data_IF_926354835300
#
_entry.id   IF_926354835300
#
_cell.length_a   1.000
_cell.length_b   1.000
_cell.length_c   1.000
_cell.angle_alpha   90.00
_cell.angle_beta   90.00
_cell.angle_gamma   90.00
#
_symmetry.space_group_name_H-M   'P 1'
#
loop_
_entity.id
_entity.type
_entity.pdbx_description
1 polymer ?
#
# COMPACT_ATOMS: atom_id res chain seq x y z
N UNK A 1 -44.93 17.08 4.84
CA UNK A 1 -43.78 15.92 4.59
C UNK A 1 -42.55 16.74 4.82
N UNK A 2 -41.82 16.67 5.71
CA UNK A 2 -40.69 16.77 5.91
C UNK A 2 -39.56 16.20 5.08
N UNK A 3 -38.80 16.96 4.28
CA UNK A 3 -37.65 16.50 3.21
C UNK A 3 -36.51 16.82 3.87
N UNK A 4 -35.81 15.91 3.75
CA UNK A 4 -34.33 16.08 4.41
C UNK A 4 -33.38 15.57 3.23
N UNK A 5 -32.22 16.32 2.89
CA UNK A 5 -31.28 15.61 2.04
C UNK A 5 -29.82 15.43 2.67
N UNK A 6 -29.85 14.04 2.71
CA UNK A 6 -28.56 13.50 3.40
C UNK A 6 -27.21 13.35 2.61
N UNK A 7 -26.40 13.79 2.59
CA UNK A 7 -25.15 13.72 1.69
C UNK A 7 -24.20 14.08 2.27
N UNK A 8 -22.63 13.43 1.99
CA UNK A 8 -21.49 13.60 2.13
C UNK A 8 -21.09 14.54 1.38
N UNK A 9 -21.61 14.97 0.35
CA UNK A 9 -20.89 16.55 -0.65
C UNK A 9 -21.22 17.80 0.01
N UNK A 10 -20.28 18.28 0.61
CA UNK A 10 -20.19 19.75 1.42
C UNK A 10 -20.68 20.45 0.49
N UNK A 11 -20.28 20.72 -1.34
CA UNK A 11 -20.73 21.26 -1.76
C UNK A 11 -22.31 21.51 -1.99
N UNK A 12 -22.75 20.02 -2.22
CA UNK A 12 -24.16 19.99 -2.35
C UNK A 12 -25.32 20.27 -1.34
N UNK A 13 -24.19 19.93 -0.35
CA UNK A 13 -25.06 20.26 1.22
C UNK A 13 -25.29 22.14 1.49
N UNK A 14 -24.46 22.42 0.89
CA UNK A 14 -24.14 24.10 0.86
C UNK A 14 -25.69 24.80 -0.02
N UNK A 15 -25.02 24.25 -1.53
CA UNK A 15 -26.42 24.67 -2.30
C UNK A 15 -27.57 24.53 -1.83
N UNK A 16 -28.26 23.49 -1.04
CA UNK A 16 -29.23 22.91 -0.50
C UNK A 16 -29.46 23.53 0.47
N UNK A 17 -28.77 24.09 1.42
CA UNK A 17 -28.81 24.66 2.70
C UNK A 17 -29.64 26.43 2.11
N UNK A 18 -28.97 27.04 0.71
CA UNK A 18 -29.17 27.66 0.23
C UNK A 18 -30.39 28.28 -0.29
N UNK A 19 -30.76 27.15 -0.60
CA UNK A 19 -32.56 26.90 -1.16
C UNK A 19 -33.54 26.43 -0.45
N UNK A 20 -33.16 26.89 1.04
CA UNK A 20 -33.87 26.29 2.39
C UNK A 20 -34.42 24.79 2.34
N UNK A 21 -33.76 24.09 1.89
CA UNK A 21 -33.77 22.43 1.89
C UNK A 21 -32.97 22.16 3.43
N UNK A 22 -33.63 21.17 4.47
CA UNK A 22 -32.78 20.58 5.67
C UNK A 22 -31.69 19.82 4.80
N UNK A 23 -30.80 19.58 5.44
CA UNK A 23 -29.38 18.84 4.71
C UNK A 23 -28.55 18.32 6.15
N UNK A 24 -28.73 16.88 5.89
CA UNK A 24 -27.62 16.26 6.89
C UNK A 24 -26.33 15.35 6.47
N UNK A 25 -25.55 15.14 7.21
CA UNK A 25 -24.07 14.46 6.87
C UNK A 25 -24.14 13.27 6.77
N UNK A 26 -24.11 12.26 6.54
CA UNK A 26 -23.86 11.11 6.33
C UNK A 26 -22.73 10.54 6.89
N UNK A 27 -23.16 10.28 8.04
CA UNK A 27 -22.10 9.68 9.36
C UNK A 27 -21.81 9.00 9.31
N UNK A 28 -22.75 7.34 8.76
CA UNK A 28 -22.29 6.19 8.77
C UNK A 28 -21.74 5.33 8.55
N UNK A 29 -20.64 5.83 7.61
CA UNK A 29 -19.35 4.96 6.95
C UNK A 29 -18.34 6.31 7.06
N UNK A 30 -18.27 6.62 8.18
CA UNK A 30 -16.86 7.50 8.77
C UNK A 30 -16.00 6.20 9.38
N UNK A 31 -15.14 6.03 8.98
CA UNK A 31 -14.16 5.04 9.07
C UNK A 31 -13.69 6.14 10.10
N UNK A 32 -13.92 5.39 12.10
CA UNK A 32 -13.82 5.85 12.84
C UNK A 32 -12.54 6.26 13.33
N UNK A 33 -11.94 5.07 12.87
CA UNK A 33 -10.62 4.54 13.31
C UNK A 33 -9.83 4.92 12.25
N UNK A 34 -8.73 6.02 11.89
CA UNK A 34 -7.66 6.07 10.68
C UNK A 34 -6.25 5.39 11.00
N UNK A 35 -6.44 4.65 12.23
CA UNK A 35 -5.12 3.89 12.83
C UNK A 35 -4.40 2.80 11.53
N UNK A 36 -5.66 1.97 10.74
CA UNK A 36 -5.41 1.30 9.92
C UNK A 36 -4.22 1.86 8.62
N UNK A 37 -4.49 3.63 8.38
CA UNK A 37 -4.26 3.69 7.32
C UNK A 37 -2.45 4.49 8.03
N UNK A 38 -2.36 4.32 9.22
CA UNK A 38 -1.38 5.10 10.16
C UNK A 38 0.40 3.73 9.82
N UNK A 39 -0.03 2.52 9.46
CA UNK A 39 1.26 1.63 9.14
C UNK A 39 2.02 2.67 8.10
N UNK A 40 3.09 3.31 8.51
CA UNK A 40 4.33 3.60 7.55
C UNK A 40 4.61 2.27 7.38
N UNK A 41 5.00 2.50 6.19
CA UNK A 41 5.93 1.55 5.37
C UNK A 41 6.92 0.66 6.60
N UNK A 42 7.29 -0.40 6.61
CA UNK A 42 8.16 -1.00 7.07
C UNK A 42 9.39 -1.01 5.85
N UNK A 43 10.32 -0.11 7.15
CA UNK A 43 11.75 -0.22 6.22
C UNK A 43 12.44 -0.66 7.14
N UNK A 44 13.13 -1.62 6.51
CA UNK A 44 14.16 -2.76 7.22
C UNK A 44 15.65 -2.31 7.39
N UNK A 45 16.36 -1.47 7.75
CA UNK A 45 17.68 -0.65 7.32
C UNK A 45 18.67 -1.78 7.94
N UNK A 46 19.72 -1.25 7.49
CA UNK A 46 21.55 -2.22 7.77
C UNK A 46 21.26 -3.60 6.94
N UNK A 47 20.16 -4.08 5.87
CA UNK A 47 20.77 -4.94 5.04
C UNK A 47 22.14 -5.09 4.37
N UNK A 48 22.83 -6.19 3.92
CA UNK A 48 23.84 -6.58 3.59
C UNK A 48 23.68 -6.03 2.18
N UNK A 49 24.51 -5.22 1.71
CA UNK A 49 24.36 -4.84 0.08
C UNK A 49 24.51 -5.74 -0.98
N UNK A 50 25.19 -6.61 -0.71
CA UNK A 50 24.84 -8.05 -1.63
C UNK A 50 23.77 -8.95 -1.11
N UNK A 51 22.95 -8.58 -0.66
CA UNK A 51 21.58 -9.63 -0.57
C UNK A 51 21.02 -8.49 -1.66
N UNK A 52 20.80 -7.37 -1.29
CA UNK A 52 20.41 -6.43 -2.09
C UNK A 52 20.74 -6.56 -3.86
N UNK A 53 21.99 -6.81 -4.01
CA UNK A 53 22.57 -7.14 -5.31
C UNK A 53 22.09 -8.12 -5.92
N UNK A 54 22.06 -9.46 -4.90
CA UNK A 54 21.10 -10.40 -5.46
C UNK A 54 19.86 -10.82 -5.41
N UNK A 55 18.85 -9.73 -5.03
CA UNK A 55 17.76 -9.55 -5.29
C UNK A 55 17.58 -8.70 -6.66
N UNK A 56 18.31 -7.58 -6.85
CA UNK A 56 18.33 -7.27 -8.22
C UNK A 56 18.88 -8.32 -9.78
N UNK A 57 19.64 -9.12 -8.97
CA UNK A 57 20.17 -10.33 -10.22
C UNK A 57 18.89 -11.24 -10.28
N UNK A 58 17.94 -11.69 -9.08
CA UNK A 58 17.48 -12.80 -8.71
C UNK A 58 15.74 -12.51 -9.41
N UNK A 59 15.25 -12.85 -10.48
CA UNK A 59 13.42 -12.50 -10.74
C UNK A 59 12.48 -13.10 -9.74
N UNK A 60 13.01 -14.55 -9.92
CA UNK A 60 12.51 -15.56 -8.71
C UNK A 60 12.58 -14.79 -7.43
N UNK A 61 13.26 -13.97 -6.70
CA UNK A 61 13.14 -13.57 -5.36
C UNK A 61 14.16 -14.12 -5.07
N UNK A 62 14.61 -13.99 -3.30
CA UNK A 62 15.56 -14.20 -2.45
C UNK A 62 14.97 -15.20 -1.45
N UNK A 63 15.47 -16.05 -0.77
CA UNK A 63 15.47 -16.73 0.56
C UNK A 63 14.94 -15.68 1.09
N UNK A 64 13.89 -15.70 2.24
CA UNK A 64 13.33 -14.82 3.45
C UNK A 64 14.62 -15.04 4.06
N UNK A 65 15.08 -16.71 4.78
CA UNK A 65 15.81 -16.75 6.23
C UNK A 65 17.09 -16.24 6.22
N UNK A 66 17.31 -15.97 4.72
CA UNK A 66 19.01 -14.95 4.19
C UNK A 66 18.86 -13.83 5.06
N UNK A 67 17.92 -13.29 5.16
CA UNK A 67 17.34 -11.91 5.68
C UNK A 67 16.82 -11.71 7.55
N UNK A 68 18.05 -10.92 8.34
CA UNK A 68 17.68 -11.22 9.65
C UNK A 68 16.65 -9.86 10.50
N UNK A 69 15.95 -10.57 9.63
CA UNK A 69 14.14 -10.07 10.10
C UNK A 69 13.48 -10.36 11.16
N UNK A 70 13.82 -10.18 12.55
CA UNK A 70 12.88 -10.78 13.03
C UNK A 70 11.55 -9.82 13.93
N UNK A 71 10.59 -9.63 12.92
CA UNK A 71 9.37 -9.22 12.97
C UNK A 71 8.88 -10.41 11.78
N UNK A 72 7.48 -10.34 12.77
CA UNK A 72 6.71 -11.36 12.06
C UNK A 72 6.19 -11.12 10.58
N UNK A 73 6.65 -11.93 9.60
CA UNK A 73 6.02 -11.21 8.37
C UNK A 73 4.42 -11.21 7.71
N UNK A 74 3.66 -10.45 7.57
CA UNK A 74 2.25 -11.22 6.97
C UNK A 74 2.33 -11.23 5.65
N UNK A 75 1.45 -12.54 5.16
CA UNK A 75 1.20 -12.62 3.80
C UNK A 75 0.85 -11.57 2.54
N UNK A 76 2.14 -11.81 2.09
CA UNK A 76 2.24 -10.06 1.41
C UNK A 76 2.11 -9.15 1.36
N UNK A 77 2.84 -9.08 2.41
CA UNK A 77 3.54 -7.87 3.06
C UNK A 77 4.77 -6.99 2.28
N UNK A 78 4.40 -5.07 1.94
CA UNK A 78 5.43 -5.07 1.32
C UNK A 78 6.45 -4.42 2.09
N UNK A 79 7.39 -3.94 1.88
CA UNK A 79 8.57 -3.22 2.49
C UNK A 79 9.84 -2.53 1.95
N UNK A 80 10.59 -1.98 2.50
CA UNK A 80 11.77 -1.60 1.66
C UNK A 80 13.05 -2.15 2.57
N UNK A 81 13.97 -2.50 1.75
CA UNK A 81 15.28 -2.90 2.35
C UNK A 81 16.46 -2.23 2.16
N UNK A 82 16.95 -1.85 3.08
CA UNK A 82 17.80 -0.44 2.54
C UNK A 82 19.16 -0.86 3.26
N UNK A 83 20.37 -0.87 2.43
CA UNK A 83 21.36 -1.01 2.30
C UNK A 83 22.24 0.60 2.76
N UNK A 84 23.33 0.76 2.91
CA UNK A 84 24.37 1.60 3.25
C UNK A 84 24.50 2.76 2.08
N UNK A 85 24.48 1.41 0.80
CA UNK A 85 24.60 2.09 -0.51
C UNK A 85 23.13 2.06 -1.41
N UNK A 86 22.21 1.08 -1.27
CA UNK A 86 21.32 1.00 -1.96
C UNK A 86 19.92 0.35 -1.28
N UNK A 87 18.86 0.52 -2.22
CA UNK A 87 17.68 0.28 -1.65
C UNK A 87 17.24 -0.87 -2.46
N UNK A 88 15.92 -1.83 -2.02
CA UNK A 88 15.40 -2.28 -3.01
C UNK A 88 13.85 -2.62 -2.10
N UNK A 89 12.57 -2.59 -3.06
CA UNK A 89 11.47 -2.38 -2.71
C UNK A 89 10.95 -4.23 -2.66
N UNK A 90 10.22 -4.41 -1.65
CA UNK A 90 10.14 -6.25 -1.67
C UNK A 90 9.23 -6.77 -1.08
N UNK A 91 8.48 -7.70 -1.60
CA UNK A 91 7.06 -8.23 -1.31
C UNK A 91 7.71 -9.91 -0.71
N UNK A 92 6.80 -10.32 0.06
CA UNK A 92 7.34 -11.57 1.20
C UNK A 92 5.77 -12.42 -0.03
N UNK A 93 6.24 -13.12 -0.74
CA UNK A 93 5.68 -14.57 -0.48
C UNK A 93 5.69 -15.61 0.18
N UNK A 94 4.73 -16.05 1.41
CA UNK A 94 4.34 -17.00 2.61
C UNK A 94 4.85 -18.07 1.57
N UNK A 95 4.04 -18.44 0.24
CA UNK A 95 4.17 -19.79 -0.41
C UNK A 95 5.77 -20.65 -0.55
N UNK A 96 6.60 -19.60 -1.13
CA UNK A 96 7.71 -19.99 -1.36
C UNK A 96 8.78 -19.75 -0.22
N UNK A 97 8.68 -18.36 0.68
CA UNK A 97 8.91 -18.02 1.87
C UNK A 97 10.34 -17.34 1.02
N UNK A 98 9.81 -16.54 0.39
CA UNK A 98 10.98 -15.31 -0.87
C UNK A 98 10.77 -13.97 -0.52
N UNK A 99 11.59 -13.49 -0.53
CA UNK A 99 11.33 -11.53 -0.87
C UNK A 99 11.56 -11.38 -2.37
N UNK A 100 10.40 -11.09 -2.86
CA UNK A 100 10.43 -10.81 -4.35
C UNK A 100 10.97 -9.24 -4.53
N UNK A 101 11.36 -8.53 -5.52
CA UNK A 101 11.78 -7.84 -6.38
C UNK A 101 10.52 -6.74 -6.49
N UNK A 102 10.13 -5.45 -5.87
CA UNK A 102 8.77 -5.07 -6.60
C UNK A 102 9.49 -4.34 -7.76
N UNK A 103 8.62 -4.18 -8.75
CA UNK A 103 9.11 -3.50 -10.27
C UNK A 103 8.39 -2.61 -10.30
N UNK A 104 8.64 -0.99 -10.18
CA UNK A 104 8.30 -0.03 -11.21
C UNK A 104 7.54 -0.26 -12.39
N UNK A 105 6.65 -1.11 -12.66
CA UNK A 105 5.45 -1.47 -13.81
C UNK A 105 5.02 -0.17 -14.13
N UNK A 106 4.35 0.10 -15.34
CA UNK A 106 3.42 0.74 -15.93
C UNK A 106 1.97 0.18 -16.22
N UNK A 107 1.21 0.60 -15.70
CA UNK A 107 0.07 0.03 -15.85
C UNK A 107 -0.95 1.04 -16.16
N UNK A 108 -1.85 0.23 -17.78
CA UNK A 108 -2.56 1.53 -18.13
C UNK A 108 -2.63 3.19 -18.76
N UNK A 109 -0.92 3.23 -19.01
CA UNK A 109 0.08 4.42 -18.83
C UNK A 109 0.16 5.32 -17.59
N UNK A 110 -0.17 4.80 -16.87
CA UNK A 110 -0.04 5.00 -15.33
C UNK A 110 1.24 4.02 -14.68
N UNK A 111 2.03 5.51 -14.14
CA UNK A 111 3.23 5.30 -13.74
C UNK A 111 3.49 5.44 -12.02
N UNK A 112 3.93 4.72 -11.40
CA UNK A 112 3.82 4.44 -9.80
C UNK A 112 4.83 6.01 -9.44
N UNK A 113 5.03 6.44 -8.46
CA UNK A 113 5.29 8.00 -7.92
C UNK A 113 6.03 7.65 -6.70
N UNK A 114 5.58 6.83 -6.05
CA UNK A 114 6.28 6.46 -4.65
C UNK A 114 6.45 5.23 -4.60
N UNK A 115 6.74 4.61 -3.78
CA UNK A 115 6.68 3.08 -2.75
C UNK A 115 5.52 2.30 -3.08
N UNK A 116 4.34 2.87 -2.17
CA UNK A 116 3.16 2.82 -1.95
C UNK A 116 2.35 2.29 -3.38
N UNK A 117 2.25 3.19 -4.08
CA UNK A 117 1.88 3.08 -5.64
C UNK A 117 2.68 1.84 -6.32
N UNK A 118 3.72 1.72 -6.28
CA UNK A 118 4.42 0.40 -6.68
C UNK A 118 3.78 -0.60 -6.17
N UNK A 119 4.04 -0.56 -4.97
CA UNK A 119 3.42 -2.10 -4.22
C UNK A 119 2.04 -2.33 -4.63
N UNK A 120 1.06 -1.09 -4.50
CA UNK A 120 -0.62 -1.60 -5.09
C UNK A 120 -0.12 -2.16 -6.48
N UNK A 121 0.45 -1.48 -7.31
CA UNK A 121 0.66 -2.25 -8.73
C UNK A 121 1.17 -3.43 -8.61
N UNK A 122 1.88 -3.98 -8.12
CA UNK A 122 2.21 -5.55 -7.62
C UNK A 122 1.60 -5.87 -7.33
N UNK A 123 0.33 -5.51 -6.24
CA UNK A 123 -0.68 -6.78 -5.52
C UNK A 123 -2.01 -6.28 -6.43
N UNK A 124 -2.11 -5.43 -6.79
CA UNK A 124 -3.42 -5.29 -8.00
C UNK A 124 -3.01 -6.12 -9.11
N UNK A 125 -1.99 -5.89 -9.43
CA UNK A 125 -1.95 -6.81 -10.92
C UNK A 125 -1.39 -8.30 -11.00
N UNK A 126 -1.30 -8.83 -9.37
CA UNK A 126 -1.19 -10.35 -8.88
C UNK A 126 -2.58 -10.83 -9.06
N UNK A 127 -2.82 -12.06 -10.09
CA UNK A 127 -3.84 -12.91 -10.02
C UNK A 127 -4.04 -13.89 -9.17
N UNK A 128 -3.12 -14.11 -8.34
CA UNK A 128 -2.89 -14.92 -6.83
C UNK A 128 -3.45 -14.24 -5.68
N UNK A 129 -3.54 -12.75 -6.10
CA UNK A 129 -3.82 -11.96 -4.82
C UNK A 129 -5.27 -11.76 -4.79
N UNK A 130 -6.31 -12.34 -3.79
CA UNK A 130 -7.82 -11.85 -3.85
C UNK A 130 -8.29 -11.10 -2.98
#
# INVERSE_FOLDING_TARGET
MKTILVTKDVNLRMKARSLGIEVEDYITDKVINVDIFKRAQDIYENIDPDLIDKMYASPDGIDADLFDIKSKLEPNECFILKSVRNSVLARYNPFTNKFKKVEKASNYGIQPRNAEQSFAFEVLNDPDVK
#
